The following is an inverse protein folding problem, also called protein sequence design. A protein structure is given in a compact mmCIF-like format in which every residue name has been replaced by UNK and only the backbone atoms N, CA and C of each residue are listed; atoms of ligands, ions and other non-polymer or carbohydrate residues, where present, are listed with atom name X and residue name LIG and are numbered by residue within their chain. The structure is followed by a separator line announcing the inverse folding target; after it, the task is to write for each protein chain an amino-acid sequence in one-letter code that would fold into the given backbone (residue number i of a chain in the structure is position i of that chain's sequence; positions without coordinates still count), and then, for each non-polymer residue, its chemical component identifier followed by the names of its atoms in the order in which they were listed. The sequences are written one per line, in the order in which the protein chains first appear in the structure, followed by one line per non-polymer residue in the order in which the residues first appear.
data_IF_307730099063
#
_entry.id   IF_307730099063
#
_cell.length_a   1.000
_cell.length_b   1.000
_cell.length_c   1.000
_cell.angle_alpha   90.00
_cell.angle_beta   90.00
_cell.angle_gamma   90.00
#
_symmetry.space_group_name_H-M   'P 1'
#
loop_
_entity.id
_entity.type
_entity.pdbx_description
1 polymer ?
#
# COMPACT_ATOMS: atom_id res chain seq x y z
N UNK A 1 -4.67 -26.76 -2.67
CA UNK A 1 -4.12 -25.56 -2.56
C UNK A 1 -4.10 -25.40 -0.93
N UNK A 2 -4.92 -25.46 -0.34
CA UNK A 2 -4.19 -25.34 1.12
C UNK A 2 -3.59 -26.57 1.81
N UNK A 3 -3.47 -27.66 1.43
CA UNK A 3 -2.00 -28.54 1.10
C UNK A 3 -0.96 -27.78 0.91
N UNK A 4 -0.64 -27.13 -0.04
CA UNK A 4 0.07 -25.77 -0.83
C UNK A 4 0.69 -25.23 0.02
N UNK A 5 -0.01 -24.24 0.69
CA UNK A 5 -0.08 -23.68 1.57
C UNK A 5 0.36 -23.74 2.84
N UNK A 6 -0.02 -24.59 3.61
CA UNK A 6 0.87 -25.52 4.75
C UNK A 6 1.88 -25.86 4.45
N UNK A 7 2.78 -26.19 3.25
CA UNK A 7 3.69 -27.02 2.40
C UNK A 7 4.65 -25.85 3.11
N UNK A 8 4.59 -24.42 3.00
CA UNK A 8 5.12 -23.31 2.68
C UNK A 8 5.06 -22.38 3.38
N UNK A 9 4.48 -22.27 4.46
CA UNK A 9 4.18 -21.78 5.36
C UNK A 9 3.92 -22.20 6.92
N UNK A 10 4.09 -23.34 6.94
CA UNK A 10 3.93 -24.40 8.27
C UNK A 10 2.46 -24.06 8.92
N UNK A 11 1.30 -23.39 8.45
CA UNK A 11 0.42 -23.38 9.28
C UNK A 11 -1.05 -23.95 8.21
N UNK A 12 -1.57 -24.88 9.33
CA UNK A 12 -2.72 -25.41 8.96
C UNK A 12 -3.84 -24.36 8.43
N UNK A 13 -4.21 -24.08 7.43
CA UNK A 13 -5.24 -23.16 6.60
C UNK A 13 -6.47 -24.10 6.38
N UNK A 14 -6.57 -25.61 6.39
CA UNK A 14 -7.80 -26.01 6.07
C UNK A 14 -9.36 -26.12 6.42
N UNK A 15 -9.25 -25.30 7.52
CA UNK A 15 -11.13 -24.58 8.05
C UNK A 15 -11.09 -23.61 7.89
N UNK A 16 -10.60 -22.52 6.68
CA UNK A 16 -10.41 -21.29 6.06
C UNK A 16 -11.35 -21.24 5.24
N UNK A 17 -12.31 -20.65 4.60
CA UNK A 17 -12.72 -20.86 3.18
C UNK A 17 -11.73 -19.83 2.07
N UNK A 18 -12.07 -21.00 1.08
CA UNK A 18 -11.74 -20.90 -0.05
C UNK A 18 -11.43 -19.08 -0.67
N UNK A 19 -12.12 -18.04 -0.29
CA UNK A 19 -12.07 -16.84 -0.75
C UNK A 19 -11.34 -16.17 0.18
N UNK A 20 -10.95 -16.73 1.60
CA UNK A 20 -9.70 -15.95 2.47
C UNK A 20 -8.77 -16.30 1.77
N UNK A 21 -8.15 -17.64 1.52
CA UNK A 21 -7.35 -18.28 0.75
C UNK A 21 -7.04 -17.09 -0.57
N UNK A 22 -7.73 -17.49 -1.72
CA UNK A 22 -7.71 -16.72 -2.74
C UNK A 22 -8.04 -15.67 -3.31
N UNK A 23 -8.77 -14.84 -2.64
CA UNK A 23 -9.09 -13.48 -2.87
C UNK A 23 -8.43 -12.46 -2.86
N UNK A 24 -7.90 -11.81 -3.96
CA UNK A 24 -7.52 -10.37 -2.89
C UNK A 24 -8.44 -9.65 -2.49
N UNK A 25 -8.51 -9.63 -1.31
CA UNK A 25 -9.37 -8.67 -0.58
C UNK A 25 -8.68 -7.29 0.41
N UNK A 26 -8.71 -6.16 -0.10
CA UNK A 26 -7.72 -5.12 -0.30
C UNK A 26 -8.41 -4.07 0.60
N UNK A 27 -7.88 -3.48 1.82
CA UNK A 27 -8.14 -2.60 2.91
C UNK A 27 -7.51 -1.20 2.62
N UNK A 28 -8.28 -0.28 1.60
CA UNK A 28 -7.71 1.35 2.00
C UNK A 28 -8.18 1.60 3.42
N UNK A 29 -6.91 1.98 4.56
CA UNK A 29 -7.32 2.52 5.54
C UNK A 29 -5.89 4.37 5.37
N UNK A 30 -7.53 4.59 5.31
CA UNK A 30 -7.12 6.80 4.95
C UNK A 30 -6.32 7.02 6.11
N UNK A 31 -5.15 7.94 6.12
CA UNK A 31 -4.92 8.08 5.06
C UNK A 31 -3.65 7.07 3.96
N UNK A 32 -3.00 6.67 4.64
CA UNK A 32 -2.13 5.97 3.89
C UNK A 32 -1.37 4.46 4.33
N UNK A 33 -2.40 3.57 4.52
CA UNK A 33 -2.15 2.16 4.82
C UNK A 33 -3.18 1.71 4.12
N UNK A 34 -2.64 -0.11 2.76
CA UNK A 34 -3.26 -0.57 2.73
C UNK A 34 -3.23 -1.75 2.84
N UNK A 35 -3.97 -2.68 3.27
CA UNK A 35 -3.65 -3.79 3.97
C UNK A 35 -4.61 -5.28 3.05
N UNK A 36 -3.35 -6.11 2.73
CA UNK A 36 -4.13 -7.12 1.72
C UNK A 36 -4.52 -8.35 2.81
N UNK A 37 -6.00 -8.53 3.39
CA UNK A 37 -6.35 -9.40 4.01
C UNK A 37 -6.58 -10.49 3.57
N UNK A 38 -5.74 -11.38 3.17
CA UNK A 38 -5.79 -12.66 2.27
C UNK A 38 -4.82 -13.53 2.74
N UNK A 39 -4.59 -14.97 3.22
CA UNK A 39 -3.97 -15.63 3.18
C UNK A 39 -2.90 -16.01 2.03
N UNK A 40 -3.18 -15.70 0.56
CA UNK A 40 -2.81 -15.87 -0.65
C UNK A 40 -2.08 -14.23 -1.05
N UNK A 41 -2.31 -13.33 -0.33
CA UNK A 41 -1.66 -11.57 -0.25
C UNK A 41 -1.55 -11.59 0.90
N UNK A 42 0.06 -12.20 2.02
CA UNK A 42 0.05 -11.67 3.38
C UNK A 42 0.76 -9.89 2.96
N UNK A 43 0.67 -8.83 2.08
CA UNK A 43 1.00 -7.63 1.67
C UNK A 43 0.19 -6.63 2.88
N UNK A 44 0.88 -6.14 3.30
CA UNK A 44 0.79 -4.32 3.45
C UNK A 44 1.40 -3.44 2.83
N UNK A 45 0.82 -2.26 2.72
CA UNK A 45 1.72 -0.84 2.26
C UNK A 45 1.48 -0.13 2.88
N UNK A 46 2.38 0.67 3.42
CA UNK A 46 2.39 2.32 4.25
C UNK A 46 3.30 3.44 3.39
N UNK A 47 2.36 4.44 2.92
CA UNK A 47 3.03 5.68 2.08
C UNK A 47 3.02 6.98 3.36
N UNK A 48 4.31 7.24 3.28
CA UNK A 48 4.37 8.82 4.18
C UNK A 48 5.04 9.55 3.22
N UNK A 49 4.45 11.01 3.25
CA UNK A 49 5.39 11.97 2.80
C UNK A 49 7.28 12.38 3.47
N UNK A 50 7.79 11.92 2.46
CA UNK A 50 9.38 12.26 2.77
C UNK A 50 9.58 13.02 1.82
N UNK A 51 10.56 14.62 2.02
CA UNK A 51 11.49 14.77 1.61
C UNK A 51 10.38 16.02 0.36
N UNK A 52 9.48 16.40 0.52
CA UNK A 52 8.40 17.17 0.29
C UNK A 52 7.34 16.54 -0.58
N UNK A 53 6.62 17.55 -1.62
CA UNK A 53 5.45 17.27 -2.29
C UNK A 53 5.68 15.92 -3.66
N UNK A 54 6.51 15.76 -4.00
CA UNK A 54 7.44 14.89 -5.01
C UNK A 54 8.00 14.04 -4.24
N UNK A 55 8.12 13.37 -3.18
CA UNK A 55 8.72 12.30 -2.61
C UNK A 55 8.05 11.42 -1.19
N UNK A 56 8.18 10.52 -1.28
CA UNK A 56 7.30 9.37 -0.40
C UNK A 56 8.43 8.43 0.04
N UNK A 57 8.16 7.99 1.52
CA UNK A 57 8.77 6.61 1.69
C UNK A 57 7.40 5.54 1.47
N UNK A 58 7.67 4.94 0.51
CA UNK A 58 6.93 3.37 0.62
C UNK A 58 7.30 2.15 1.09
N UNK A 59 6.67 1.85 2.28
CA UNK A 59 6.87 0.88 2.70
C UNK A 59 6.26 -0.30 2.36
N UNK A 60 7.00 -1.72 2.36
CA UNK A 60 6.37 -3.07 1.83
C UNK A 60 6.33 -3.84 3.25
N UNK A 61 5.45 -4.46 3.77
CA UNK A 61 5.45 -5.36 5.02
C UNK A 61 4.82 -6.70 4.60
N UNK A 62 5.70 -8.10 4.35
CA UNK A 62 4.84 -9.11 4.65
C UNK A 62 4.39 -9.45 5.75
N UNK A 63 3.39 -10.10 6.24
CA UNK A 63 2.52 -10.41 7.56
C UNK A 63 2.20 -12.10 7.03
N UNK A 64 3.34 -12.34 7.20
CA UNK A 64 2.95 -14.34 7.28
C UNK A 64 2.27 -14.62 8.20
N UNK A 65 1.44 -15.80 8.00
CA UNK A 65 1.10 -15.90 9.49
C UNK A 65 2.12 -17.48 9.90
N UNK A 66 2.70 -17.59 11.41
CA UNK A 66 3.04 -18.35 11.59
C UNK A 66 2.54 -19.22 12.96
N UNK A 67 2.97 -20.40 13.72
CA UNK A 67 2.15 -21.09 14.24
C UNK A 67 3.32 -21.83 15.17
N UNK A 68 2.65 -21.54 16.55
CA UNK A 68 3.76 -21.88 18.01
C UNK A 68 4.14 -20.28 18.36
N UNK A 69 5.68 -20.33 18.59
CA UNK A 69 5.97 -19.21 19.20
C UNK A 69 6.27 -18.49 18.23
N UNK A 70 6.08 -17.28 18.23
CA UNK A 70 6.29 -15.86 17.54
C UNK A 70 7.87 -15.54 17.16
N UNK A 71 8.12 -15.64 15.72
CA UNK A 71 9.22 -15.40 14.90
C UNK A 71 9.47 -14.09 15.50
N UNK A 72 10.93 -13.68 15.73
CA UNK A 72 11.26 -12.09 15.65
C UNK A 72 11.15 -11.32 14.43
N UNK A 73 11.23 -10.14 14.51
CA UNK A 73 10.44 -9.44 13.45
C UNK A 73 11.79 -9.52 12.66
N UNK A 74 10.84 -9.45 11.27
CA UNK A 74 11.97 -9.33 9.98
C UNK A 74 13.01 -8.27 10.25
N UNK A 75 14.07 -8.28 9.41
CA UNK A 75 15.31 -7.25 9.83
C UNK A 75 14.92 -6.17 8.56
N UNK A 76 14.92 -4.98 8.99
CA UNK A 76 14.36 -3.79 8.36
C UNK A 76 15.53 -3.26 7.48
N UNK A 77 14.98 -4.03 6.02
CA UNK A 77 15.61 -3.27 4.79
C UNK A 77 15.29 -1.84 4.10
N UNK A 78 16.21 -1.34 4.35
CA UNK A 78 15.93 -0.10 2.93
C UNK A 78 16.52 0.40 2.18
N UNK A 79 16.01 0.18 0.73
CA UNK A 79 15.91 0.91 -0.45
C UNK A 79 16.13 1.98 -0.86
N UNK A 80 17.41 2.60 -1.48
CA UNK A 80 17.92 3.88 -2.13
C UNK A 80 17.11 4.06 -3.61
N UNK A 81 17.12 5.06 -3.87
CA UNK A 81 16.15 5.54 -5.08
C UNK A 81 16.33 4.67 -6.49
N UNK A 82 17.30 4.22 -6.53
CA UNK A 82 18.15 3.18 -7.71
C UNK A 82 18.28 1.72 -7.49
N UNK A 83 18.04 1.22 -6.25
CA UNK A 83 17.43 -0.23 -5.94
C UNK A 83 16.08 -0.90 -6.37
N UNK A 84 16.22 -1.76 -6.87
CA UNK A 84 14.78 -2.57 -6.64
C UNK A 84 13.74 -3.54 -6.29
N UNK A 85 13.10 -3.36 -5.88
CA UNK A 85 11.82 -4.50 -4.81
C UNK A 85 12.28 -5.73 -5.75
N UNK A 86 12.29 -5.88 -6.80
CA UNK A 86 13.16 -7.09 -7.39
C UNK A 86 13.72 -7.82 -7.47
N UNK A 87 14.85 -7.23 -6.66
CA UNK A 87 16.38 -7.71 -6.07
C UNK A 87 15.97 -8.52 -4.85
N UNK A 88 14.96 -7.81 -4.13
CA UNK A 88 14.84 -8.86 -2.95
C UNK A 88 14.05 -9.84 -2.92
N UNK A 89 14.68 -10.93 -2.36
CA UNK A 89 14.42 -12.42 -2.21
C UNK A 89 12.97 -12.30 -1.86
N UNK A 90 13.32 -11.71 -0.08
CA UNK A 90 12.27 -11.92 0.49
C UNK A 90 10.37 -11.57 0.16
N UNK A 91 10.71 -10.91 -1.21
CA UNK A 91 9.44 -10.23 -1.81
C UNK A 91 9.00 -11.31 -3.07
N UNK A 92 9.71 -12.23 -3.48
CA UNK A 92 9.71 -13.09 -4.28
C UNK A 92 9.14 -12.57 -6.06
N UNK A 93 8.00 -12.96 -6.37
CA UNK A 93 7.16 -12.18 -7.48
C UNK A 93 6.80 -11.28 -6.86
N UNK A 94 6.44 -10.62 -6.38
CA UNK A 94 5.68 -9.44 -5.62
C UNK A 94 6.94 -8.21 -5.90
N UNK A 95 8.09 -8.37 -6.18
CA UNK A 95 9.09 -7.56 -6.10
C UNK A 95 8.62 -6.62 -7.75
N UNK A 96 9.05 -8.06 -8.56
CA UNK A 96 8.75 -7.31 -10.08
C UNK A 96 7.46 -6.77 -10.09
N UNK A 97 6.39 -6.96 -9.67
CA UNK A 97 5.34 -5.77 -9.84
C UNK A 97 5.29 -4.98 -8.88
N UNK A 98 5.82 -4.42 -7.74
CA UNK A 98 5.92 -3.30 -7.30
C UNK A 98 6.93 -2.80 -8.13
N UNK A 99 8.05 -3.28 -8.29
CA UNK A 99 8.65 -2.27 -9.32
C UNK A 99 8.00 -1.18 -10.45
N UNK A 100 7.22 -2.41 -11.23
CA UNK A 100 6.45 -1.68 -12.47
C UNK A 100 5.60 -0.62 -11.93
N UNK A 101 4.83 -0.90 -10.57
CA UNK A 101 4.18 0.55 -10.02
C UNK A 101 5.54 1.75 -10.15
N UNK A 102 6.66 1.57 -9.21
CA UNK A 102 7.19 2.29 -8.43
C UNK A 102 7.57 2.94 -9.94
N UNK A 103 8.38 2.48 -10.82
CA UNK A 103 8.70 2.61 -12.55
C UNK A 103 7.53 3.75 -12.97
N UNK A 104 6.30 3.58 -12.95
CA UNK A 104 5.35 4.28 -13.07
C UNK A 104 5.34 5.75 -12.44
N UNK A 105 5.40 5.83 -11.21
CA UNK A 105 5.12 6.71 -10.81
C UNK A 105 5.57 7.92 -10.48
N UNK A 106 7.02 8.50 -11.15
CA UNK A 106 7.67 9.67 -11.37
C UNK A 106 7.17 10.22 -12.88
N UNK A 107 6.83 8.96 -13.47
CA UNK A 107 6.28 9.39 -15.10
C UNK A 107 4.63 10.03 -14.99
N UNK A 108 3.80 10.06 -14.33
CA UNK A 108 2.41 10.34 -13.37
C UNK A 108 2.92 11.90 -13.16
N UNK A 109 3.66 11.68 -12.03
CA UNK A 109 3.95 13.25 -11.03
C UNK A 109 4.45 14.34 -12.28
N UNK A 110 5.61 13.81 -12.97
CA UNK A 110 5.75 14.51 -14.48
C UNK A 110 4.68 15.13 -15.20
N UNK A 111 3.75 14.50 -15.82
CA UNK A 111 2.75 14.86 -16.54
C UNK A 111 1.78 15.79 -16.05
N UNK A 112 1.42 15.40 -14.38
CA UNK A 112 0.68 16.55 -13.79
C UNK A 112 1.03 17.86 -13.67
N UNK A 113 2.52 17.76 -13.26
CA UNK A 113 3.21 19.15 -13.59
C UNK A 113 3.03 19.31 -14.91
N UNK A 114 3.43 18.73 -15.77
CA UNK A 114 2.94 19.39 -17.44
C UNK A 114 1.84 19.51 -18.11
N UNK A 115 1.20 19.63 -16.84
CA UNK A 115 -0.30 19.64 -17.50
C UNK A 115 -0.86 21.24 -17.40
N UNK A 116 -1.32 21.41 -18.77
CA UNK A 116 -1.87 23.44 -18.93
C UNK A 116 -2.90 23.22 -18.07
N UNK A 117 -3.63 22.46 -17.56
CA UNK A 117 -5.00 23.08 -17.13
C UNK A 117 -5.01 22.54 -15.62
N UNK A 118 -3.63 22.14 -15.08
CA UNK A 118 -3.48 21.82 -13.48
C UNK A 118 -4.49 20.73 -12.97
N UNK A 119 -4.93 19.77 -13.84
CA UNK A 119 -6.58 18.92 -13.63
C UNK A 119 -6.38 17.67 -13.76
N UNK A 120 -7.11 17.01 -13.54
CA UNK A 120 -7.65 15.62 -13.97
C UNK A 120 -8.55 15.25 -14.30
N UNK A 121 -8.94 14.11 -15.23
CA UNK A 121 -9.85 13.43 -15.23
C UNK A 121 -10.28 12.15 -14.75
N UNK A 122 -10.84 11.66 -13.92
CA UNK A 122 -11.20 10.13 -13.57
C UNK A 122 -11.96 9.18 -14.14
N UNK A 123 -11.60 8.21 -15.14
CA UNK A 123 -12.82 7.17 -15.20
C UNK A 123 -14.21 6.80 -14.02
N UNK A 124 -15.40 7.06 -14.76
CA UNK A 124 -16.75 6.77 -13.93
C UNK A 124 -16.48 5.92 -12.74
N UNK A 125 -16.06 4.29 -13.20
CA UNK A 125 -16.27 3.11 -12.33
C UNK A 125 -14.68 2.99 -11.97
N UNK A 126 -14.10 2.83 -12.88
CA UNK A 126 -12.54 1.91 -12.59
C UNK A 126 -11.47 2.79 -11.19
N UNK A 127 -12.19 4.05 -11.31
CA UNK A 127 -11.35 5.20 -10.48
C UNK A 127 -11.89 6.06 -9.63
N UNK A 128 -13.50 5.39 -8.95
CA UNK A 128 -14.25 5.35 -7.95
C UNK A 128 -13.23 5.34 -6.86
N UNK A 129 -12.82 4.74 -6.14
CA UNK A 129 -11.73 4.58 -5.39
C UNK A 129 -10.54 5.93 -4.96
N UNK A 130 -10.01 6.25 -6.17
CA UNK A 130 -9.10 7.38 -6.08
C UNK A 130 -9.57 8.74 -5.50
N UNK A 131 -11.60 8.72 -6.97
CA UNK A 131 -11.80 9.67 -6.08
C UNK A 131 -12.51 9.55 -4.72
N UNK A 132 -12.92 8.68 -4.08
CA UNK A 132 -13.63 8.36 -2.83
C UNK A 132 -12.29 9.19 -1.55
N UNK A 133 -11.09 8.86 -2.23
CA UNK A 133 -9.61 9.01 -1.14
C UNK A 133 -9.23 10.73 -1.49
N UNK A 134 -9.64 11.44 -2.57
CA UNK A 134 -9.45 12.70 -2.48
C UNK A 134 -10.31 13.39 -2.26
N UNK A 135 -11.76 13.20 -2.27
CA UNK A 135 -12.30 13.55 -1.42
C UNK A 135 -12.62 13.74 -0.20
N UNK A 136 -12.01 12.47 0.47
CA UNK A 136 -11.84 12.46 1.96
C UNK A 136 -11.00 13.16 2.57
N UNK A 137 -9.62 13.30 1.30
CA UNK A 137 -8.42 14.25 1.78
C UNK A 137 -8.96 15.51 1.97
N UNK A 138 -9.81 15.67 1.13
CA UNK A 138 -10.60 17.48 1.26
C UNK A 138 -11.25 18.00 2.01
N UNK A 139 -11.94 16.59 2.98
CA UNK A 139 -12.42 16.85 4.09
C UNK A 139 -12.07 17.35 5.22
N UNK A 140 -10.50 16.22 5.25
CA UNK A 140 -9.74 16.39 6.20
C UNK A 140 -8.73 17.94 6.25
N UNK A 141 -8.69 18.30 5.26
CA UNK A 141 -7.74 19.55 4.96
C UNK A 141 -9.22 21.25 4.92
N UNK A 142 -10.12 21.11 4.46
CA UNK A 142 -11.25 21.43 4.73
C UNK A 142 -11.55 21.84 6.36
N UNK A 143 -11.52 21.07 7.03
CA UNK A 143 -11.74 20.51 8.06
C UNK A 143 -10.79 21.73 8.93
N UNK A 144 -9.53 21.62 8.55
CA UNK A 144 -8.30 22.34 9.34
C UNK A 144 -8.72 23.68 8.82
N UNK A 145 -8.96 24.55 7.87
CA UNK A 145 -9.04 25.34 7.49
C UNK A 145 -10.20 26.54 8.76
N UNK A 146 -11.11 25.47 9.20
CA UNK A 146 -12.29 26.04 10.25
C UNK A 146 -12.18 25.66 11.53
N UNK A 147 -10.47 25.68 12.08
CA UNK A 147 -10.40 25.10 12.94
C UNK A 147 -10.30 26.91 13.70
N UNK A 148 -10.90 27.17 14.93
CA UNK A 148 -11.50 28.24 15.48
C UNK A 148 -9.63 28.61 16.09
N UNK A 149 -9.98 30.43 16.10
CA UNK A 149 -8.83 30.88 16.29
C UNK A 149 -9.42 30.44 18.03
N UNK A 150 -8.08 29.95 18.68
CA UNK A 150 -6.98 29.80 20.00
C UNK A 150 -6.86 30.78 20.34
N UNK A 151 -7.44 32.02 20.34
CA UNK A 151 -7.21 33.07 21.06
C UNK A 151 -7.27 33.24 22.57
N UNK A 152 -6.09 32.94 23.37
CA UNK A 152 -6.04 33.62 24.73
C UNK A 152 -6.97 33.19 25.98
N UNK A 153 -6.54 32.01 26.49
CA UNK A 153 -6.49 32.65 27.93
C UNK A 153 -5.26 32.82 28.58
#
# INVERSE_FOLDING_TARGET
MAQRFKVISGVDISDLHISEILDVVQYDIFPNLIVFAAYGSPLAYRVTPAGGPEKCLFEVYLLLPFSGDRPDDAAYQRLEDNEKFGDIEALTYYGGIIDQDVDMMPRVQRGLYSSQSQTYTLSAYQESRIRHMRETLDKYLSFKARAPNRRQI
#
